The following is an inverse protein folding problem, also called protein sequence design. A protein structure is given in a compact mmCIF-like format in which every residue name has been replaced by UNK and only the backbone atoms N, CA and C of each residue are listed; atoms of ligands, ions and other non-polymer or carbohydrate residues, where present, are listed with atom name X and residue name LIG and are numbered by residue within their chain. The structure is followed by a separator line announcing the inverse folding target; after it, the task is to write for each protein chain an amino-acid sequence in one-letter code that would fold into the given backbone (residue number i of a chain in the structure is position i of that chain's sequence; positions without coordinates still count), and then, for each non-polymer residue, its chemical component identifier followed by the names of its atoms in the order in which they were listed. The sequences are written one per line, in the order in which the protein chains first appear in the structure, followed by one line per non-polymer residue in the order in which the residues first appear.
data_IF_790761828113
#
_entry.id   IF_790761828113
#
_cell.length_a   1.000
_cell.length_b   1.000
_cell.length_c   1.000
_cell.angle_alpha   90.00
_cell.angle_beta   90.00
_cell.angle_gamma   90.00
#
_symmetry.space_group_name_H-M   'P 1'
#
loop_
_entity.id
_entity.type
_entity.pdbx_description
1 polymer ?
#
# COMPACT_ATOMS: atom_id res chain seq x y z
N UNK A 1 -10.52 38.42 26.03
CA UNK A 1 -11.54 37.33 25.43
C UNK A 1 -10.70 35.69 25.32
N UNK A 2 -11.21 35.12 25.59
CA UNK A 2 -10.91 33.60 25.38
C UNK A 2 -11.35 33.41 23.64
N UNK A 3 -10.50 33.09 22.84
CA UNK A 3 -10.86 32.71 21.42
C UNK A 3 -11.56 31.22 21.38
N UNK A 4 -12.95 31.44 20.78
CA UNK A 4 -14.22 30.49 21.07
C UNK A 4 -13.54 28.91 20.36
N UNK A 5 -12.34 29.35 18.86
CA UNK A 5 -11.77 28.33 18.68
C UNK A 5 -10.46 27.87 19.03
N UNK A 6 -9.87 27.88 20.47
CA UNK A 6 -9.10 27.89 21.07
C UNK A 6 -9.56 26.17 21.91
N UNK A 7 -10.55 25.96 22.24
CA UNK A 7 -11.52 25.14 22.78
C UNK A 7 -11.56 23.79 22.19
N UNK A 8 -12.25 23.77 20.92
CA UNK A 8 -12.17 23.02 19.78
C UNK A 8 -10.56 22.20 19.27
N UNK A 9 -9.96 23.02 19.39
CA UNK A 9 -7.99 22.46 18.56
C UNK A 9 -7.39 21.93 19.80
N UNK A 10 -7.89 22.25 21.51
CA UNK A 10 -7.76 21.76 22.28
C UNK A 10 -8.21 20.44 22.88
N UNK A 11 -9.39 20.14 22.47
CA UNK A 11 -10.45 19.05 22.58
C UNK A 11 -9.58 17.83 21.28
N UNK A 12 -9.48 18.48 20.21
CA UNK A 12 -9.02 17.76 19.24
C UNK A 12 -7.62 17.14 19.82
N UNK A 13 -6.42 17.96 20.12
CA UNK A 13 -5.43 17.36 20.12
C UNK A 13 -5.57 16.85 21.52
N UNK A 14 -6.52 16.60 22.91
CA UNK A 14 -6.09 16.07 23.57
C UNK A 14 -7.18 14.63 23.41
N UNK A 15 -8.33 14.50 22.13
CA UNK A 15 -8.54 13.34 21.87
C UNK A 15 -7.82 12.43 21.15
N UNK A 16 -6.97 13.14 19.98
CA UNK A 16 -5.82 12.55 19.33
C UNK A 16 -4.73 11.84 20.14
N UNK A 17 -4.35 12.39 21.18
CA UNK A 17 -3.44 11.81 22.26
C UNK A 17 -4.03 10.53 22.83
N UNK A 18 -5.54 10.53 23.21
CA UNK A 18 -6.34 9.37 24.00
C UNK A 18 -6.69 8.60 22.76
N UNK A 19 -6.20 8.82 21.33
CA UNK A 19 -6.63 7.85 20.48
C UNK A 19 -8.07 7.74 20.15
N UNK A 20 -9.39 8.77 20.84
CA UNK A 20 -10.67 9.16 20.12
C UNK A 20 -10.40 9.74 19.18
N UNK A 21 -9.95 9.03 17.53
CA UNK A 21 -10.01 9.72 15.95
C UNK A 21 -11.28 10.08 15.86
N UNK A 22 -12.27 9.51 16.49
CA UNK A 22 -13.82 10.09 16.10
C UNK A 22 -14.07 11.50 16.57
N UNK A 23 -13.70 11.93 17.82
CA UNK A 23 -13.78 13.26 18.35
C UNK A 23 -12.89 13.95 17.86
N UNK A 24 -11.32 13.27 17.80
CA UNK A 24 -10.18 14.35 16.79
C UNK A 24 -10.76 14.83 15.35
N UNK A 25 -11.29 14.16 14.70
CA UNK A 25 -11.87 14.28 13.06
C UNK A 25 -12.49 15.20 13.73
N UNK A 26 -14.11 15.15 14.55
CA UNK A 26 -15.04 16.15 14.77
C UNK A 26 -15.01 17.45 15.11
N UNK A 27 -13.60 17.34 15.68
CA UNK A 27 -13.11 18.83 16.63
C UNK A 27 -12.39 19.66 15.66
N UNK A 28 -11.34 18.85 14.69
CA UNK A 28 -10.24 19.42 13.82
C UNK A 28 -11.13 19.70 12.50
N UNK A 29 -12.40 18.88 12.02
CA UNK A 29 -13.14 19.13 11.11
C UNK A 29 -13.95 20.44 11.51
N UNK A 30 -14.49 20.63 12.46
CA UNK A 30 -15.32 22.21 13.46
C UNK A 30 -14.00 23.33 13.13
N UNK A 31 -12.80 22.80 13.89
CA UNK A 31 -11.82 24.23 13.63
C UNK A 31 -11.75 24.53 12.73
N UNK A 32 -11.95 23.53 11.49
CA UNK A 32 -11.63 23.69 9.77
C UNK A 32 -12.68 25.15 9.68
N UNK A 33 -13.92 25.15 10.57
CA UNK A 33 -14.86 26.10 8.91
C UNK A 33 -14.66 27.62 9.83
N UNK A 34 -13.57 27.61 10.96
CA UNK A 34 -12.74 29.35 11.34
C UNK A 34 -11.53 29.56 9.93
N UNK A 35 -10.92 28.32 10.07
CA UNK A 35 -9.57 28.68 9.38
C UNK A 35 -9.61 27.36 8.66
N UNK A 36 -9.89 27.42 7.40
CA UNK A 36 -10.39 26.21 6.00
C UNK A 36 -8.54 25.64 5.31
N UNK A 37 -7.72 26.91 5.82
CA UNK A 37 -6.47 26.56 5.00
C UNK A 37 -5.28 26.65 5.82
N UNK A 38 -5.72 26.42 7.11
CA UNK A 38 -4.47 26.20 8.26
C UNK A 38 -4.01 24.27 8.31
N UNK A 39 -2.89 24.66 7.81
CA UNK A 39 -1.94 23.14 7.11
C UNK A 39 -2.03 22.65 8.49
N UNK A 40 -2.24 22.82 9.88
CA UNK A 40 -2.40 21.99 11.00
C UNK A 40 -3.50 21.18 11.38
N UNK A 41 -4.24 21.91 11.27
CA UNK A 41 -5.72 22.03 11.19
C UNK A 41 -5.98 20.56 10.11
N UNK A 42 -5.79 20.82 8.67
CA UNK A 42 -6.07 20.42 7.52
C UNK A 42 -5.31 18.90 8.03
N UNK A 43 -3.65 18.98 8.60
CA UNK A 43 -2.65 17.79 8.48
C UNK A 43 -3.74 16.83 9.25
N UNK A 44 -3.89 17.28 10.59
CA UNK A 44 -4.80 16.65 11.91
C UNK A 44 -6.02 15.87 11.42
N UNK A 45 -6.93 16.56 10.51
CA UNK A 45 -8.39 16.53 10.12
C UNK A 45 -8.45 14.69 9.15
N UNK A 46 -7.25 14.64 8.38
CA UNK A 46 -7.02 13.45 7.42
C UNK A 46 -6.19 12.51 8.44
N UNK A 47 -4.95 12.55 9.24
CA UNK A 47 -4.75 12.05 9.89
C UNK A 47 -6.01 10.99 10.87
N UNK A 48 -6.77 11.82 11.20
CA UNK A 48 -7.99 11.47 11.72
C UNK A 48 -8.99 10.61 10.84
N UNK A 49 -9.27 11.21 9.87
CA UNK A 49 -9.81 10.24 8.57
C UNK A 49 -9.40 8.92 8.16
N UNK A 50 -8.30 8.98 8.31
CA UNK A 50 -6.98 7.75 7.71
C UNK A 50 -7.62 6.57 9.19
N UNK A 51 -7.12 7.05 10.19
CA UNK A 51 -7.34 6.00 11.12
C UNK A 51 -8.99 5.81 11.42
N UNK A 52 -9.42 6.55 11.22
CA UNK A 52 -10.82 5.70 11.20
C UNK A 52 -11.26 5.09 9.99
N UNK A 53 -10.39 5.06 8.73
CA UNK A 53 -10.53 3.85 7.51
C UNK A 53 -11.33 4.87 6.76
N UNK A 54 -11.78 6.19 7.12
CA UNK A 54 -12.48 7.61 6.40
C UNK A 54 -11.86 7.83 5.11
N UNK A 55 -10.94 7.31 4.24
CA UNK A 55 -10.26 7.78 3.20
C UNK A 55 -11.10 8.69 2.24
N UNK A 56 -11.98 8.31 2.24
CA UNK A 56 -12.59 9.07 0.83
C UNK A 56 -12.85 10.57 1.74
N UNK A 57 -12.77 11.01 2.98
CA UNK A 57 -12.98 11.76 3.52
C UNK A 57 -12.16 12.67 3.65
N UNK A 58 -10.67 11.92 3.73
CA UNK A 58 -9.59 12.50 3.32
C UNK A 58 -8.85 13.11 2.26
N UNK A 59 -9.98 12.60 1.20
CA UNK A 59 -9.64 12.68 -0.18
C UNK A 59 -9.30 14.45 -0.60
N UNK A 60 -10.49 15.33 -0.10
CA UNK A 60 -10.88 16.59 -0.35
C UNK A 60 -10.01 17.54 0.35
N UNK A 61 -9.84 17.07 1.44
CA UNK A 61 -8.87 17.77 2.46
C UNK A 61 -7.26 17.58 1.72
N UNK A 62 -6.91 16.44 1.23
CA UNK A 62 -5.27 16.27 0.79
C UNK A 62 -5.45 16.99 -0.63
N UNK A 63 -6.57 17.40 -1.21
CA UNK A 63 -6.82 18.68 -2.34
C UNK A 63 -6.63 19.97 -1.73
N UNK A 64 -7.08 20.16 -1.21
CA UNK A 64 -6.88 21.17 -0.17
C UNK A 64 -5.61 21.61 -0.44
N UNK A 65 -4.74 21.07 0.51
CA UNK A 65 -2.87 21.15 1.01
C UNK A 65 -2.36 21.18 -0.39
N UNK A 66 -2.58 19.98 -1.34
CA UNK A 66 -1.72 20.35 -2.61
C UNK A 66 -2.26 21.62 -3.34
N UNK A 67 -3.79 22.05 -3.55
CA UNK A 67 -4.19 23.37 -4.22
C UNK A 67 -3.18 24.76 -3.57
N UNK A 68 -2.81 24.58 -1.77
CA UNK A 68 -2.56 25.65 -1.45
C UNK A 68 -1.17 25.51 -1.47
N UNK A 69 -0.17 24.34 -1.86
CA UNK A 69 1.35 24.18 -2.34
C UNK A 69 1.76 23.57 -0.61
N UNK A 70 0.59 23.35 -0.17
CA UNK A 70 1.49 22.91 1.29
C UNK A 70 2.26 21.07 0.98
N UNK A 71 3.80 20.93 1.44
CA UNK A 71 4.14 19.56 1.05
C UNK A 71 3.25 19.00 2.03
N UNK A 72 2.63 18.07 2.13
CA UNK A 72 2.63 16.77 2.82
C UNK A 72 2.53 15.81 1.75
N UNK A 73 3.46 14.76 2.82
CA UNK A 73 3.78 13.61 2.34
C UNK A 73 2.33 12.42 2.33
N UNK A 74 1.24 12.59 3.67
CA UNK A 74 0.39 12.18 3.71
C UNK A 74 -1.13 12.58 3.21
N UNK A 75 -0.80 13.62 2.61
CA UNK A 75 -1.78 14.49 1.56
C UNK A 75 -1.29 13.78 0.10
N UNK A 76 -0.18 13.48 0.03
CA UNK A 76 0.17 13.28 -1.72
C UNK A 76 0.23 11.59 -1.54
N UNK A 77 0.27 10.82 -0.90
CA UNK A 77 -0.18 9.50 -0.07
C UNK A 77 -1.47 9.40 -0.82
N UNK A 78 -2.31 9.85 0.06
CA UNK A 78 -4.03 9.86 -0.23
C UNK A 78 -4.00 10.13 -1.81
N UNK A 79 -3.76 11.26 -2.65
CA UNK A 79 -4.33 11.23 -3.85
C UNK A 79 -3.56 10.47 -4.73
N UNK A 80 -2.51 9.98 -4.55
CA UNK A 80 -1.65 8.82 -5.29
C UNK A 80 -3.11 7.41 -5.59
N UNK A 81 -3.07 7.29 -3.91
CA UNK A 81 -3.66 5.94 -3.66
C UNK A 81 -5.41 6.03 -4.63
N UNK A 82 -5.64 7.31 -4.54
CA UNK A 82 -6.71 7.63 -5.17
C UNK A 82 -6.40 7.56 -6.57
N UNK A 83 -5.46 8.11 -7.04
CA UNK A 83 -5.47 7.93 -8.39
C UNK A 83 -5.32 6.61 -9.09
N UNK A 84 -4.72 5.71 -8.11
CA UNK A 84 -4.17 4.61 -8.68
C UNK A 84 -5.62 3.80 -8.61
N UNK A 85 -6.82 3.82 -7.62
CA UNK A 85 -8.02 3.34 -7.48
C UNK A 85 -8.90 3.29 -8.30
N UNK A 86 -8.78 4.67 -9.05
CA UNK A 86 -9.56 5.02 -10.37
C UNK A 86 -9.11 5.04 -11.20
N UNK A 87 -7.76 4.45 -11.63
CA UNK A 87 -7.15 4.67 -12.73
C UNK A 87 -6.69 5.34 -13.35
N UNK A 88 -6.71 6.37 -12.35
CA UNK A 88 -6.04 7.85 -13.18
C UNK A 88 -4.58 8.10 -13.17
N UNK A 89 -3.97 6.60 -14.07
CA UNK A 89 -2.18 6.98 -13.72
C UNK A 89 -1.19 8.19 -14.31
N UNK A 90 -1.65 9.31 -14.59
CA UNK A 90 -1.06 10.22 -15.09
C UNK A 90 -1.09 11.08 -14.24
N UNK A 91 -1.78 10.76 -13.38
CA UNK A 91 -1.48 12.06 -12.13
C UNK A 91 -0.92 11.65 -11.25
N UNK A 92 -0.47 10.24 -11.19
CA UNK A 92 0.85 9.60 -10.46
C UNK A 92 2.11 10.44 -11.01
N UNK A 93 2.21 10.20 -12.79
CA UNK A 93 3.24 10.77 -12.82
C UNK A 93 3.42 12.10 -13.14
N UNK A 94 2.28 13.04 -13.40
CA UNK A 94 2.56 14.54 -12.82
C UNK A 94 2.92 15.33 -11.43
N UNK A 95 1.85 14.69 -10.69
CA UNK A 95 2.42 14.66 -9.22
C UNK A 95 3.56 14.85 -8.58
N UNK A 96 4.42 13.51 -9.18
CA UNK A 96 5.60 13.62 -9.31
C UNK A 96 6.78 14.52 -10.22
N UNK A 97 6.09 14.65 -11.25
CA UNK A 97 7.04 15.30 -11.58
C UNK A 97 6.75 17.10 -11.30
N UNK A 98 5.94 17.00 -10.21
CA UNK A 98 5.36 18.48 -9.64
C UNK A 98 6.32 18.77 -8.12
N UNK A 99 7.07 17.51 -8.05
CA UNK A 99 7.97 17.19 -6.80
C UNK A 99 7.16 16.78 -5.53
N UNK A 100 5.52 16.01 -5.81
CA UNK A 100 5.15 15.91 -4.75
C UNK A 100 5.50 14.21 -4.90
N UNK A 101 6.47 14.36 -3.65
CA UNK A 101 6.99 13.13 -2.86
C UNK A 101 6.49 12.63 -1.65
N UNK A 102 6.08 11.48 -1.21
CA UNK A 102 6.13 10.53 -0.31
C UNK A 102 7.23 10.59 0.31
N UNK A 103 8.03 9.84 -0.55
CA UNK A 103 9.23 8.91 -0.35
C UNK A 103 9.89 8.00 -1.25
N UNK A 104 11.11 7.74 -1.64
CA UNK A 104 11.76 7.81 -2.66
C UNK A 104 10.92 5.90 -2.90
N UNK A 105 11.23 5.17 -1.89
CA UNK A 105 10.16 3.84 -2.45
C UNK A 105 9.46 3.64 -2.67
N UNK A 106 8.20 4.49 -2.10
CA UNK A 106 6.74 4.73 -2.36
C UNK A 106 6.63 5.32 -3.53
N UNK A 107 7.31 6.41 -3.85
CA UNK A 107 7.13 6.91 -5.31
C UNK A 107 7.29 6.10 -6.33
N UNK A 108 8.65 5.34 -6.30
CA UNK A 108 8.82 4.28 -6.91
C UNK A 108 8.17 3.12 -7.30
N UNK A 109 7.54 2.79 -6.80
CA UNK A 109 6.86 1.35 -6.38
C UNK A 109 5.38 2.08 -7.06
N UNK A 110 4.92 3.30 -6.88
CA UNK A 110 3.78 4.05 -7.60
C UNK A 110 3.69 3.83 -8.64
N UNK A 111 4.94 4.66 -9.35
CA UNK A 111 5.37 4.68 -10.70
C UNK A 111 5.11 3.40 -11.19
N UNK A 112 5.90 2.05 -10.68
CA UNK A 112 5.99 1.04 -11.24
C UNK A 112 4.52 0.32 -11.29
N UNK A 113 3.27 0.52 -10.61
CA UNK A 113 2.60 0.10 -10.41
C UNK A 113 1.67 1.10 -11.78
N UNK A 114 1.63 2.21 -11.58
CA UNK A 114 1.03 3.10 -12.79
C UNK A 114 1.57 2.67 -14.19
N UNK A 115 2.72 2.35 -14.36
CA UNK A 115 2.99 1.57 -15.98
C UNK A 115 2.02 0.56 -16.05
N UNK A 116 2.33 -0.56 -15.47
CA UNK A 116 1.66 -1.54 -15.25
C UNK A 116 -0.01 -1.25 -15.64
N UNK A 117 -0.51 -0.05 -14.69
CA UNK A 117 -1.71 0.35 -15.06
C UNK A 117 -2.45 0.71 -16.22
N UNK A 118 -1.04 1.40 -17.08
CA UNK A 118 -1.10 1.81 -18.45
C UNK A 118 -1.18 0.92 -19.47
N UNK A 119 -0.79 -0.51 -18.91
CA UNK A 119 -0.56 -1.50 -19.70
C UNK A 119 1.27 -1.64 -20.00
N UNK A 120 1.73 -0.75 -20.25
CA UNK A 120 3.29 -0.89 -19.98
C UNK A 120 3.91 -1.69 -19.45
N UNK A 121 3.66 -3.05 -19.82
CA UNK A 121 5.02 -3.92 -18.42
C UNK A 121 6.12 -3.77 -18.50
N UNK A 122 6.92 -3.57 -20.00
CA UNK A 122 8.25 -2.84 -19.91
C UNK A 122 8.61 -1.88 -19.15
N UNK A 123 8.06 -0.55 -19.31
CA UNK A 123 8.44 0.17 -18.26
C UNK A 123 8.31 -0.07 -16.65
N UNK A 124 7.12 -0.90 -16.23
CA UNK A 124 6.97 -1.29 -15.08
C UNK A 124 7.79 -2.44 -14.20
N UNK A 125 8.41 -3.12 -15.22
CA UNK A 125 9.48 -4.29 -14.87
C UNK A 125 10.94 -3.17 -14.60
N UNK A 126 10.90 -2.28 -15.55
CA UNK A 126 11.76 -1.55 -14.95
C UNK A 126 11.91 -0.36 -14.24
N UNK A 127 11.02 0.08 -14.00
CA UNK A 127 10.89 0.80 -12.85
C UNK A 127 10.90 0.04 -10.97
N UNK A 128 10.70 -1.19 -11.49
CA UNK A 128 10.65 -2.24 -10.33
C UNK A 128 12.42 -2.54 -10.03
N UNK A 129 13.12 -2.91 -11.17
CA UNK A 129 14.32 -2.67 -11.30
C UNK A 129 15.18 -1.78 -11.24
N UNK A 130 14.82 -0.12 -10.73
CA UNK A 130 15.56 0.81 -10.96
C UNK A 130 15.30 0.82 -8.77
N UNK A 131 14.02 0.51 -8.08
CA UNK A 131 13.83 0.14 -6.49
C UNK A 131 14.55 -0.68 -6.38
N UNK A 132 14.62 -1.81 -6.79
CA UNK A 132 15.67 -2.93 -6.59
C UNK A 132 16.89 -2.49 -6.45
N UNK A 133 17.52 -2.14 -7.21
CA UNK A 133 18.88 -1.35 -7.15
C UNK A 133 19.23 -0.41 -5.71
N UNK A 134 18.22 0.19 -5.78
CA UNK A 134 18.24 1.34 -4.57
C UNK A 134 18.62 0.58 -3.19
N UNK A 135 19.81 1.18 -2.10
CA UNK A 135 19.90 0.47 -1.01
C UNK A 135 18.85 0.20 -0.16
N UNK A 136 18.63 -0.90 0.90
CA UNK A 136 17.84 -0.70 2.07
C UNK A 136 16.01 -0.95 1.03
N UNK A 137 15.87 -1.10 -0.42
CA UNK A 137 15.20 -1.01 -0.77
C UNK A 137 15.05 -2.30 -1.89
N UNK A 138 15.60 -3.20 -2.10
CA UNK A 138 15.62 -4.62 -2.95
C UNK A 138 14.61 -5.45 -2.42
N UNK A 139 14.33 -5.59 -1.23
CA UNK A 139 13.41 -6.91 -0.40
C UNK A 139 11.73 -6.11 -0.85
N UNK A 140 11.32 -4.78 -1.09
CA UNK A 140 10.57 -4.27 -1.67
C UNK A 140 10.51 -4.35 -2.86
N UNK A 141 11.05 -4.10 -3.68
CA UNK A 141 11.04 -3.66 -5.20
C UNK A 141 10.91 -5.08 -5.57
N UNK A 142 11.80 -6.36 -5.27
CA UNK A 142 11.15 -7.88 -5.19
C UNK A 142 10.09 -8.12 -4.84
N UNK A 143 8.81 -8.07 -4.49
CA UNK A 143 7.99 -8.32 -3.57
C UNK A 143 7.22 -7.99 -4.83
N UNK A 144 7.24 -6.44 -4.96
CA UNK A 144 6.28 -5.89 -5.92
C UNK A 144 6.38 -6.17 -7.09
N UNK A 145 7.70 -6.70 -8.04
CA UNK A 145 8.06 -7.04 -9.32
C UNK A 145 7.37 -8.43 -9.64
N UNK A 146 7.31 -9.33 -8.08
CA UNK A 146 6.81 -10.82 -8.31
C UNK A 146 5.24 -10.72 -8.21
N UNK A 147 4.39 -9.65 -7.38
CA UNK A 147 3.62 -9.29 -7.68
C UNK A 147 2.75 -8.72 -8.99
N UNK A 148 3.42 -8.24 -9.59
CA UNK A 148 3.14 -7.36 -10.76
C UNK A 148 3.12 -8.52 -11.99
N UNK A 149 4.24 -9.45 -11.76
CA UNK A 149 4.14 -10.84 -12.82
C UNK A 149 3.15 -11.92 -12.56
N UNK A 150 2.72 -12.05 -11.45
CA UNK A 150 1.86 -13.09 -11.22
C UNK A 150 0.52 -12.55 -11.80
N UNK A 151 0.32 -11.05 -11.21
CA UNK A 151 -1.14 -10.27 -11.64
C UNK A 151 -1.45 -10.43 -13.23
N UNK A 152 -0.22 -10.65 -14.25
CA UNK A 152 -0.47 -10.82 -15.64
C UNK A 152 -0.53 -12.51 -15.51
N UNK A 153 -0.30 -13.24 -14.67
CA UNK A 153 -0.40 -14.71 -14.72
C UNK A 153 1.38 -15.07 -15.24
N UNK A 154 1.88 -14.54 -15.22
CA UNK A 154 3.55 -14.93 -15.19
C UNK A 154 4.30 -15.69 -13.95
N UNK A 155 3.82 -16.99 -13.37
CA UNK A 155 3.89 -17.52 -12.21
C UNK A 155 5.16 -17.91 -11.92
N UNK A 156 5.84 -18.10 -13.02
CA UNK A 156 7.40 -18.85 -13.49
C UNK A 156 8.10 -17.77 -12.96
N UNK A 157 8.15 -16.90 -13.60
CA UNK A 157 8.75 -15.21 -13.31
C UNK A 157 8.30 -14.76 -11.56
N UNK A 158 7.61 -14.64 -11.41
CA UNK A 158 7.05 -14.64 -9.73
C UNK A 158 8.04 -15.18 -9.24
N UNK A 159 8.23 -16.41 -9.44
CA UNK A 159 8.48 -17.39 -8.56
C UNK A 159 10.35 -17.58 -8.82
N UNK A 160 10.53 -17.37 -9.53
CA UNK A 160 11.53 -17.16 -9.90
C UNK A 160 12.54 -15.75 -9.00
N UNK A 161 11.80 -14.88 -9.49
CA UNK A 161 11.79 -14.09 -8.08
C UNK A 161 12.16 -14.36 -6.99
N UNK A 162 10.94 -14.93 -6.26
CA UNK A 162 10.55 -15.36 -5.08
C UNK A 162 11.74 -16.43 -4.40
N UNK A 163 12.60 -17.54 -5.33
CA UNK A 163 12.56 -18.67 -4.78
C UNK A 163 14.62 -18.34 -4.74
N UNK A 164 14.44 -17.07 -5.15
CA UNK A 164 16.07 -16.01 -4.53
C UNK A 164 17.11 -16.49 -5.62
N UNK A 165 16.64 -17.12 -6.47
CA UNK A 165 18.06 -17.87 -8.03
C UNK A 165 18.98 -16.60 -8.22
N UNK A 166 18.51 -15.32 -8.28
CA UNK A 166 19.04 -14.47 -8.97
C UNK A 166 20.18 -13.58 -7.37
N UNK A 167 19.29 -14.14 -6.41
CA UNK A 167 19.79 -13.16 -5.57
C UNK A 167 20.31 -13.61 -4.06
N UNK A 168 20.24 -14.67 -3.85
CA UNK A 168 20.90 -15.32 -3.06
C UNK A 168 20.14 -15.23 -1.55
N UNK A 169 18.80 -16.08 -1.65
CA UNK A 169 17.49 -15.91 -0.62
C UNK A 169 17.89 -14.63 0.15
N UNK A 170 18.14 -13.65 -0.08
CA UNK A 170 18.13 -12.36 0.49
C UNK A 170 16.36 -11.65 0.81
N UNK A 171 15.13 -12.28 0.43
CA UNK A 171 14.35 -12.24 0.62
C UNK A 171 13.74 -13.17 1.52
N UNK A 172 13.86 -12.45 3.12
CA UNK A 172 12.82 -13.46 4.51
C UNK A 172 11.47 -12.92 4.18
N UNK A 173 10.75 -13.86 3.56
CA UNK A 173 8.95 -13.87 3.56
C UNK A 173 8.15 -13.17 4.78
N UNK A 174 7.48 -11.90 4.60
CA UNK A 174 6.42 -11.33 5.10
C UNK A 174 5.70 -12.54 5.11
N UNK A 175 4.94 -13.19 6.40
CA UNK A 175 3.48 -13.47 6.11
C UNK A 175 2.56 -13.36 4.80
N UNK A 176 2.67 -11.98 4.34
CA UNK A 176 1.80 -11.89 2.62
C UNK A 176 2.11 -12.54 2.16
N UNK A 177 4.01 -12.39 1.68
CA UNK A 177 4.48 -12.53 0.60
C UNK A 177 4.92 -14.29 0.38
N UNK A 178 4.81 -14.77 1.61
CA UNK A 178 4.70 -16.27 1.93
C UNK A 178 3.48 -16.84 1.59
N UNK A 179 2.47 -16.23 1.76
CA UNK A 179 0.75 -16.76 1.19
C UNK A 179 0.89 -16.48 -0.35
N UNK A 180 1.54 -15.45 -0.44
CA UNK A 180 1.38 -15.01 -2.25
C UNK A 180 2.28 -16.28 -3.11
N UNK A 181 3.73 -16.23 -2.56
CA UNK A 181 4.42 -17.33 -3.16
C UNK A 181 3.73 -19.14 -3.16
N UNK A 182 2.90 -18.95 -2.12
CA UNK A 182 2.28 -20.60 -1.86
C UNK A 182 1.12 -20.39 -2.92
N UNK A 183 0.60 -19.20 -2.89
CA UNK A 183 -0.79 -19.79 -4.11
C UNK A 183 0.04 -19.30 -5.51
N UNK A 184 1.48 -18.68 -5.76
CA UNK A 184 2.13 -19.00 -7.52
C UNK A 184 2.46 -20.21 -7.44
N UNK A 185 3.00 -20.88 -6.46
CA UNK A 185 3.49 -22.52 -6.55
C UNK A 185 1.98 -23.20 -6.42
N UNK A 186 1.01 -23.05 -6.33
CA UNK A 186 -0.11 -23.54 -6.81
C UNK A 186 -0.77 -23.72 -7.72
N UNK A 187 -0.36 -22.23 -8.56
CA UNK A 187 -0.74 -21.77 -10.05
C UNK A 187 0.01 -22.78 -10.47
N UNK A 188 1.48 -22.60 -10.33
CA UNK A 188 2.42 -23.61 -11.30
C UNK A 188 2.15 -25.69 -10.79
N UNK A 189 1.07 -25.55 -10.60
CA UNK A 189 0.57 -27.14 -9.85
C UNK A 189 1.71 -27.88 -8.81
N UNK A 190 2.70 -26.83 -8.11
CA UNK A 190 3.69 -27.36 -7.17
C UNK A 190 3.16 -27.03 -5.64
N UNK A 191 2.04 -27.97 -5.56
CA UNK A 191 1.42 -27.89 -4.22
C UNK A 191 1.84 -28.54 -2.98
N UNK A 192 3.05 -29.03 -3.44
CA UNK A 192 3.77 -29.90 -2.27
C UNK A 192 4.55 -29.00 -1.41
N UNK A 193 5.44 -28.08 -2.74
CA UNK A 193 6.11 -26.94 -2.39
C UNK A 193 5.56 -25.80 -1.73
N UNK A 194 4.34 -25.31 -2.00
CA UNK A 194 3.49 -24.40 -1.45
C UNK A 194 3.24 -25.14 -0.01
N UNK A 195 2.71 -26.15 0.54
CA UNK A 195 2.59 -26.69 1.45
C UNK A 195 4.25 -26.84 2.80
N UNK A 196 5.11 -26.74 2.09
CA UNK A 196 6.49 -26.65 2.50
C UNK A 196 6.87 -24.99 2.76
N UNK A 197 6.32 -24.18 2.14
CA UNK A 197 6.64 -22.71 2.43
C UNK A 197 5.47 -22.39 3.76
N UNK A 198 4.62 -22.79 3.42
CA UNK A 198 2.87 -22.94 4.42
C UNK A 198 4.07 -22.97 6.40
N UNK A 199 4.53 -24.32 5.70
CA UNK A 199 4.40 -25.26 7.08
C UNK A 199 5.89 -24.27 7.62
N UNK A 200 6.97 -23.88 6.82
CA UNK A 200 8.40 -23.49 7.11
C UNK A 200 7.68 -21.99 7.96
N UNK A 201 6.82 -21.29 7.32
CA UNK A 201 6.75 -19.64 8.07
C UNK A 201 6.02 -19.60 9.15
N UNK A 202 4.63 -20.56 8.76
CA UNK A 202 3.94 -20.21 9.88
C UNK A 202 3.87 -21.42 11.20
N UNK A 203 4.16 -22.54 11.23
CA UNK A 203 4.31 -23.50 11.55
C UNK A 203 3.19 -24.27 12.01
N UNK A 204 2.91 -24.23 13.42
CA UNK A 204 1.78 -25.34 13.94
C UNK A 204 0.84 -24.27 14.41
N UNK A 205 0.83 -23.21 14.59
CA UNK A 205 -0.48 -22.36 14.73
C UNK A 205 -0.52 -21.01 13.27
N UNK A 206 -1.13 -21.82 12.97
CA UNK A 206 -2.40 -21.48 11.55
C UNK A 206 -3.20 -20.33 12.05
N UNK A 207 -3.28 -19.00 11.21
CA UNK A 207 -4.85 -18.41 11.63
C UNK A 207 -5.56 -18.72 10.72
N UNK A 208 -6.90 -18.42 10.73
CA UNK A 208 -7.90 -19.23 10.01
C UNK A 208 -7.56 -19.62 8.37
N UNK A 209 -7.24 -18.26 8.08
CA UNK A 209 -7.20 -18.10 6.40
C UNK A 209 -6.01 -19.23 5.99
N UNK A 210 -5.52 -19.07 6.85
CA UNK A 210 -3.79 -19.92 6.38
C UNK A 210 -4.07 -21.46 6.40
N UNK A 211 -4.80 -21.45 7.80
CA UNK A 211 -4.97 -22.67 7.53
C UNK A 211 -6.08 -23.65 6.44
N UNK A 212 -6.87 -22.57 5.75
CA UNK A 212 -8.35 -22.74 4.76
C UNK A 212 -7.34 -22.67 3.60
N UNK A 213 -6.28 -21.84 3.50
CA UNK A 213 -5.20 -22.07 2.34
C UNK A 213 -4.37 -23.47 2.10
N UNK A 214 -3.58 -23.47 3.37
CA UNK A 214 -3.21 -24.89 3.74
C UNK A 214 -3.76 -26.70 3.51
N UNK A 215 -5.75 -26.29 3.92
CA UNK A 215 -6.05 -27.34 3.84
C UNK A 215 -6.46 -27.29 1.68
N UNK A 216 -6.79 -26.45 1.49
CA UNK A 216 -7.08 -26.51 -0.23
C UNK A 216 -5.07 -26.87 -1.25
N UNK A 217 -4.66 -26.91 -0.18
CA UNK A 217 -3.46 -27.06 -1.11
C UNK A 217 -3.04 -28.81 -0.99
N UNK A 218 -3.84 -29.39 0.23
CA UNK A 218 -3.02 -30.28 0.45
C UNK A 218 -4.51 -31.31 -0.31
N UNK A 219 -5.41 -30.29 0.02
CA UNK A 219 -5.88 -31.63 -1.18
C UNK A 219 -6.16 -31.36 -2.15
N UNK A 220 -5.17 -30.64 -3.53
CA UNK A 220 -4.71 -31.01 -4.25
C UNK A 220 -5.60 -29.53 -5.41
N UNK A 221 -6.39 -28.96 -4.30
CA UNK A 221 -7.13 -27.73 -5.48
C UNK A 221 -6.00 -26.57 -5.90
N UNK A 222 -6.46 -26.15 -7.09
CA UNK A 222 -5.07 -25.06 -7.69
C UNK A 222 -6.12 -23.94 -6.87
N UNK A 223 -5.14 -23.29 -5.55
CA UNK A 223 -5.79 -21.91 -4.95
C UNK A 223 -5.03 -20.71 -6.08
N UNK A 224 -6.35 -19.85 -6.06
CA UNK A 224 -5.94 -18.34 -6.76
C UNK A 224 -4.71 -17.62 -6.38
N UNK A 225 -4.07 -17.22 -7.61
CA UNK A 225 -3.26 -15.72 -6.30
C UNK A 225 -4.29 -14.87 -6.04
N UNK A 226 -4.34 -14.29 -5.14
CA UNK A 226 -5.16 -12.93 -4.74
C UNK A 226 -4.08 -11.86 -3.31
N UNK A 227 -3.43 -11.79 -3.78
CA UNK A 227 -2.45 -10.94 -3.26
C UNK A 227 -2.50 -9.52 -4.36
N UNK A 228 -2.51 -9.74 -5.37
CA UNK A 228 -2.81 -8.52 -6.19
C UNK A 228 -3.46 -8.85 -7.14
N UNK A 229 -4.62 -8.49 -7.66
CA UNK A 229 -5.65 -9.33 -8.67
C UNK A 229 -5.90 -7.80 -9.79
N UNK A 230 -5.20 -6.71 -9.51
CA UNK A 230 -4.92 -5.81 -10.39
C UNK A 230 -4.37 -4.48 -10.18
N UNK A 231 -3.71 -3.63 -10.91
CA UNK A 231 -3.01 -2.42 -10.49
C UNK A 231 -3.70 -1.81 -9.60
N UNK A 232 -5.28 -1.37 -9.97
CA UNK A 232 -5.75 -0.55 -8.95
C UNK A 232 -6.27 -1.00 -7.26
N UNK A 233 -5.95 -2.68 -7.63
CA UNK A 233 -5.98 -3.10 -6.43
C UNK A 233 -4.56 -3.30 -5.33
N UNK A 234 -3.32 -3.24 -6.35
CA UNK A 234 -2.20 -3.62 -5.70
C UNK A 234 -1.70 -2.43 -4.80
N UNK A 235 -2.07 -1.45 -5.13
CA UNK A 235 -1.25 -0.24 -4.61
C UNK A 235 -1.75 -0.07 -3.32
N UNK A 236 -3.14 0.14 -3.27
CA UNK A 236 -3.57 0.42 -1.97
C UNK A 236 -3.43 -0.94 -1.13
N UNK A 237 -3.59 -1.89 -1.14
CA UNK A 237 -3.51 -3.32 -0.58
C UNK A 237 -1.66 -3.60 0.84
N UNK A 238 -1.10 -2.72 -0.20
CA UNK A 238 0.13 -2.90 0.28
C UNK A 238 0.78 -1.93 1.68
N UNK A 239 -0.75 -0.95 2.20
CA UNK A 239 -0.87 0.08 2.96
C UNK A 239 -1.88 -0.72 4.13
N UNK A 240 -2.15 -1.26 4.05
CA UNK A 240 -3.33 -2.14 4.63
C UNK A 240 -2.26 -3.25 5.64
N UNK A 241 -2.11 -2.65 6.93
CA UNK A 241 -1.57 -3.82 7.90
C UNK A 241 -2.48 -4.85 8.03
#
# INVERSE_FOLDING_TARGET
MADPNSGSYLAARHASNANDFAASARFFTKSLIADPTDPYLLENAMTAFIALGQVDRAIPVAQVMVDNGYQSQIAHLTLSLQAAKTGQWDQIFAALEQGRSVAPLVDGIAQAWAHLGEGDMTKALASFDQVIETPNMTVYGMTHKAYALASVGDFEGAEAIFNGAATGNVLRYSTRSATARAQILSQLGRNEDALAIIDGVFGKQLDPRVAELRAELAAGTAVAFDAVRTPQKAWPRCFRS
#
